data_IF_736253190182
#
_entry.id   IF_736253190182
#
_cell.length_a   1.000
_cell.length_b   1.000
_cell.length_c   1.000
_cell.angle_alpha   90.00
_cell.angle_beta   90.00
_cell.angle_gamma   90.00
#
_symmetry.space_group_name_H-M   'P 1'
#
loop_
_entity.id
_entity.type
_entity.pdbx_description
1 polymer ?
#
# COMPACT_ATOMS: atom_id res chain seq x y z
N UNK A 1 -14.58 7.68 2.42
CA UNK A 1 -14.93 8.33 1.66
C UNK A 1 -15.62 9.91 2.44
N UNK A 2 -15.55 10.93 1.66
CA UNK A 2 -16.21 12.50 2.10
C UNK A 2 -16.84 13.22 1.39
N UNK A 3 -17.79 12.76 1.99
CA UNK A 3 -19.39 13.19 1.73
C UNK A 3 -20.09 14.18 2.83
N UNK A 4 -20.83 15.39 2.01
CA UNK A 4 -21.46 16.77 3.04
C UNK A 4 -20.78 16.93 4.28
N UNK A 5 -19.14 17.18 3.80
CA UNK A 5 -18.28 18.00 4.46
C UNK A 5 -17.68 17.00 5.72
N UNK A 6 -18.28 15.29 5.89
CA UNK A 6 -17.81 14.87 6.89
C UNK A 6 -16.75 13.11 6.11
N UNK A 7 -15.86 12.68 6.48
CA UNK A 7 -15.71 10.87 6.39
C UNK A 7 -15.75 10.34 6.82
N UNK A 8 -16.62 9.58 5.95
CA UNK A 8 -16.68 8.25 6.28
C UNK A 8 -16.03 7.14 6.23
N UNK A 9 -16.44 5.66 6.33
CA UNK A 9 -16.53 4.51 5.80
C UNK A 9 -16.96 4.13 4.64
N UNK A 10 -16.83 2.67 4.10
CA UNK A 10 -17.46 2.04 3.34
C UNK A 10 -18.01 0.22 3.91
N UNK A 11 -18.96 -0.12 3.49
CA UNK A 11 -19.38 -1.64 3.70
C UNK A 11 -18.63 -2.81 2.66
N UNK A 12 -18.09 -3.55 3.39
CA UNK A 12 -17.53 -4.50 2.55
C UNK A 12 -18.57 -5.66 1.41
N UNK A 13 -19.58 -5.01 2.20
CA UNK A 13 -20.55 -5.87 1.34
C UNK A 13 -21.33 -5.50 -0.39
N UNK A 14 -20.82 -6.98 -1.06
CA UNK A 14 -20.59 -6.54 -2.64
C UNK A 14 -18.95 -5.97 -2.98
N UNK A 15 -18.20 -5.39 -2.50
CA UNK A 15 -16.49 -4.95 -2.27
C UNK A 15 -16.01 -5.74 -3.00
N UNK A 16 -15.75 -5.47 -4.59
CA UNK A 16 -14.90 -6.64 -5.44
C UNK A 16 -13.92 -5.97 -5.81
N UNK A 17 -13.10 -6.24 -6.66
CA UNK A 17 -12.01 -6.03 -7.72
C UNK A 17 -12.28 -4.61 -8.67
N UNK A 18 -13.34 -4.51 -8.95
CA UNK A 18 -13.95 -3.83 -10.04
C UNK A 18 -14.07 -1.74 -8.94
N UNK A 19 -14.56 -2.41 -8.04
CA UNK A 19 -14.55 -1.16 -6.56
C UNK A 19 -13.48 -0.29 -6.53
N UNK A 20 -12.68 -1.90 -6.51
CA UNK A 20 -10.85 -1.66 -5.72
C UNK A 20 -10.11 -0.95 -6.71
N UNK A 21 -10.22 -1.45 -8.49
CA UNK A 21 -9.82 -0.17 -9.52
C UNK A 21 -10.10 1.27 -9.19
N UNK A 22 -11.37 1.58 -9.25
CA UNK A 22 -12.30 2.78 -9.25
C UNK A 22 -11.06 3.48 -7.88
N UNK A 23 -10.89 2.50 -7.05
CA UNK A 23 -10.21 3.36 -5.60
C UNK A 23 -8.59 3.51 -5.87
N UNK A 24 -8.05 2.75 -6.30
CA UNK A 24 -6.60 2.92 -6.90
C UNK A 24 -6.19 3.59 -7.98
N UNK A 25 -7.33 3.67 -8.94
CA UNK A 25 -7.06 4.84 -9.61
C UNK A 25 -7.98 5.99 -9.52
N UNK A 26 -8.62 6.59 -8.71
CA UNK A 26 -8.46 7.59 -8.24
C UNK A 26 -7.45 8.45 -7.29
N UNK A 27 -7.03 7.52 -6.69
CA UNK A 27 -5.95 7.73 -5.95
C UNK A 27 -4.60 8.07 -6.57
N UNK A 28 -4.27 7.46 -8.09
CA UNK A 28 -2.96 7.13 -8.56
C UNK A 28 -1.98 6.09 -7.54
N UNK A 29 -3.08 5.33 -7.48
CA UNK A 29 -1.54 4.17 -6.78
C UNK A 29 -1.91 2.77 -7.57
N UNK A 30 -1.79 3.23 -9.07
CA UNK A 30 -1.39 1.88 -10.04
C UNK A 30 -2.84 0.76 -9.50
N UNK A 31 -2.66 -0.11 -10.47
CA UNK A 31 -3.89 -0.79 -10.33
C UNK A 31 -4.17 -1.62 -8.95
N UNK A 32 -5.34 -2.14 -9.23
CA UNK A 32 -5.92 -2.72 -7.83
C UNK A 32 -5.26 -4.44 -7.89
N UNK A 33 -4.82 -4.47 -6.33
CA UNK A 33 -4.33 -5.80 -6.04
C UNK A 33 -5.09 -6.74 -5.64
N UNK A 34 -5.89 -6.32 -4.49
CA UNK A 34 -6.44 -6.75 -3.64
C UNK A 34 -7.70 -6.50 -2.95
N UNK A 35 -8.76 -6.99 -2.78
CA UNK A 35 -9.72 -6.50 -1.68
C UNK A 35 -9.70 -6.94 -0.14
N UNK A 36 -10.22 -6.18 0.98
CA UNK A 36 -10.14 -6.61 1.97
C UNK A 36 -11.58 -6.74 2.79
N UNK A 37 -11.92 -7.07 3.27
CA UNK A 37 -12.87 -7.25 4.17
C UNK A 37 -12.84 -7.51 5.86
N UNK A 38 -13.92 -7.65 6.71
CA UNK A 38 -14.34 -7.62 7.96
C UNK A 38 -13.04 -6.83 8.26
N UNK A 39 -13.33 -5.39 8.02
CA UNK A 39 -12.07 -4.57 8.49
C UNK A 39 -10.79 -4.55 8.63
N UNK A 40 -10.02 -5.60 7.94
CA UNK A 40 -8.98 -6.06 8.11
C UNK A 40 -7.81 -5.21 7.99
N UNK A 41 -7.54 -4.10 8.04
CA UNK A 41 -7.14 -2.98 8.31
C UNK A 41 -7.28 -2.31 9.62
N UNK A 42 -8.18 -2.84 9.82
CA UNK A 42 -9.00 -1.63 11.69
C UNK A 42 -9.92 -1.13 11.43
N UNK A 43 -10.65 -1.16 12.37
CA UNK A 43 -12.30 -0.48 11.99
C UNK A 43 -12.21 0.95 12.15
N UNK A 44 -12.87 1.64 11.12
CA UNK A 44 -12.99 3.19 11.38
C UNK A 44 -13.88 3.72 11.92
N UNK A 45 -14.26 4.90 11.70
CA UNK A 45 -15.42 5.85 13.30
C UNK A 45 -16.17 6.66 12.07
N UNK A 46 -17.09 6.84 12.85
CA UNK A 46 -18.38 7.82 12.01
C UNK A 46 -19.41 7.48 11.14
N UNK A 47 -19.57 7.63 10.36
CA UNK A 47 -20.41 7.25 9.38
C UNK A 47 -20.37 5.75 8.28
N UNK A 48 -21.04 5.42 8.06
CA UNK A 48 -20.36 4.29 6.98
C UNK A 48 -21.41 4.91 5.66
N UNK A 49 -20.79 5.38 4.67
CA UNK A 49 -21.07 5.82 3.41
C UNK A 49 -21.85 5.62 2.68
N UNK A 50 -21.47 4.60 1.83
CA UNK A 50 -21.57 3.72 0.96
C UNK A 50 -21.96 2.31 1.66
N UNK A 51 -22.79 1.36 0.75
CA UNK A 51 -23.08 0.12 0.91
C UNK A 51 -23.23 -0.40 -0.21
N UNK A 52 -22.93 -1.66 -0.98
CA UNK A 52 -23.33 -2.64 -2.19
C UNK A 52 -22.80 -1.61 -3.43
N UNK A 53 -21.90 -1.08 -3.06
CA UNK A 53 -20.82 -0.62 -4.18
C UNK A 53 -20.75 -1.30 -5.37
N UNK A 54 -21.18 -0.70 -6.71
CA UNK A 54 -21.20 -2.01 -7.87
C UNK A 54 -20.29 -0.91 -8.84
N UNK A 55 -18.99 -0.88 -9.02
CA UNK A 55 -18.53 0.22 -9.62
C UNK A 55 -18.09 -1.04 -11.00
N UNK A 56 -18.08 -0.42 -12.43
CA UNK A 56 -17.68 -0.60 -13.63
C UNK A 56 -15.94 -1.24 -13.60
N UNK A 57 -15.29 -0.40 -12.97
CA UNK A 57 -14.07 -0.43 -12.75
C UNK A 57 -13.28 0.95 -13.75
N UNK A 58 -14.37 1.87 -14.33
CA UNK A 58 -14.07 2.51 -15.38
C UNK A 58 -14.44 4.17 -14.74
N UNK A 59 -15.12 4.14 -13.38
CA UNK A 59 -15.36 5.92 -12.86
C UNK A 59 -14.48 5.94 -12.68
N UNK A 60 -13.94 7.38 -12.68
CA UNK A 60 -13.22 8.66 -11.68
C UNK A 60 -12.81 8.62 -10.09
N UNK A 61 -14.35 8.25 -9.99
CA UNK A 61 -14.62 8.10 -8.37
C UNK A 61 -15.38 7.07 -7.53
N UNK A 62 -15.10 6.80 -6.46
CA UNK A 62 -15.97 5.48 -6.04
C UNK A 62 -17.29 6.27 -6.00
N UNK A 63 -17.67 7.51 -5.78
CA UNK A 63 -18.88 8.06 -5.66
C UNK A 63 -19.84 8.01 -6.96
N UNK A 64 -18.74 7.75 -7.74
CA UNK A 64 -20.12 7.46 -9.50
C UNK A 64 -20.44 6.11 -9.95
N UNK A 65 -20.19 5.08 -8.96
CA UNK A 65 -20.39 4.07 -8.93
C UNK A 65 -21.60 3.68 -8.31
N UNK A 66 -22.54 2.96 -8.24
CA UNK A 66 -23.58 2.59 -8.03
C UNK A 66 -23.91 2.13 -6.54
N UNK A 67 -24.62 2.47 -6.16
CA UNK A 67 -24.77 2.49 -4.61
C UNK A 67 -25.90 1.81 -3.86
N UNK A 68 -26.74 1.57 -2.09
CA UNK A 68 -27.59 2.02 -2.01
C UNK A 68 -27.84 3.13 -1.60
N UNK A 69 -27.46 4.08 -1.80
CA UNK A 69 -27.33 5.48 -1.66
C UNK A 69 -26.97 5.82 0.27
N UNK A 70 -25.94 7.36 -0.41
CA UNK A 70 -25.63 7.44 1.16
C UNK A 70 -26.22 7.19 2.48
N UNK A 71 -25.38 6.76 2.98
CA UNK A 71 -25.84 6.47 4.45
C UNK A 71 -26.45 5.57 5.19
N UNK A 72 -27.00 4.82 3.69
CA UNK A 72 -28.29 3.68 3.58
C UNK A 72 -27.17 2.53 3.96
N UNK A 73 -27.33 1.88 4.94
CA UNK A 73 -26.75 0.55 4.96
C UNK A 73 -27.28 -0.51 6.21
N UNK A 74 -26.90 -1.62 6.57
CA UNK A 74 -26.70 -2.04 7.54
C UNK A 74 -25.77 -2.83 8.17
N UNK A 75 -24.62 -2.46 7.60
CA UNK A 75 -23.13 -2.63 8.18
C UNK A 75 -23.14 -1.88 9.43
N UNK A 76 -21.86 -2.71 10.46
CA UNK A 76 -20.92 -2.04 11.25
C UNK A 76 -19.75 -2.04 11.09
N UNK A 77 -18.70 -1.30 11.67
CA UNK A 77 -17.55 -0.99 11.27
C UNK A 77 -16.53 -1.83 11.41
N UNK A 78 -16.64 -3.43 12.13
CA UNK A 78 -16.22 -4.65 11.71
C UNK A 78 -16.63 -5.12 10.27
N UNK A 79 -17.21 -4.22 9.25
CA UNK A 79 -17.19 -4.13 8.10
C UNK A 79 -17.12 -3.93 6.77
N UNK A 80 -15.83 -2.48 7.82
CA UNK A 80 -15.43 -1.63 6.68
C UNK A 80 -14.08 -2.38 5.76
N UNK A 81 -14.80 -2.18 4.61
CA UNK A 81 -13.60 -2.71 3.12
C UNK A 81 -12.68 -1.70 3.05
N UNK A 82 -11.56 -2.43 3.05
CA UNK A 82 -10.06 -2.16 2.35
C UNK A 82 -9.96 -2.51 0.88
N UNK A 83 -9.21 -2.03 0.61
CA UNK A 83 -8.29 -2.10 -0.87
C UNK A 83 -6.50 -2.09 -0.74
N UNK A 84 -5.85 -2.94 -1.38
CA UNK A 84 -4.80 -2.82 -1.49
C UNK A 84 -4.23 -2.59 -3.51
N UNK A 85 -3.55 -1.48 -3.55
CA UNK A 85 -3.37 -1.50 -4.36
C UNK A 85 -1.43 -1.48 -5.03
N UNK A 86 -1.36 -1.46 -6.32
CA UNK A 86 -0.24 -2.17 -6.64
C UNK A 86 1.02 -0.85 -6.33
N UNK A 87 0.61 0.24 -6.35
CA UNK A 87 1.62 1.32 -5.76
C UNK A 87 1.61 1.59 -4.58
N UNK A 88 0.77 0.33 -3.68
CA UNK A 88 1.27 0.62 -2.09
C UNK A 88 3.12 -0.55 -2.41
N UNK A 89 3.84 0.36 -1.68
CA UNK A 89 5.39 0.10 -1.55
C UNK A 89 5.12 -0.61 -0.25
N UNK A 90 5.94 -1.35 0.17
CA UNK A 90 6.36 -2.62 0.64
C UNK A 90 7.64 -2.01 1.68
N UNK A 91 8.48 -1.04 0.39
CA UNK A 91 9.60 -0.72 0.86
C UNK A 91 9.65 1.10 0.85
N UNK A 92 10.76 1.43 1.64
CA UNK A 92 10.74 3.36 1.25
C UNK A 92 12.29 3.39 1.11
N UNK A 93 12.36 4.37 1.04
CA UNK A 93 14.22 5.14 0.87
C UNK A 93 13.89 6.64 1.52
N UNK A 94 13.91 6.06 3.06
CA UNK A 94 14.42 7.71 4.17
C UNK A 94 16.00 7.96 3.84
N UNK A 95 15.81 9.27 4.91
CA UNK A 95 17.07 9.84 4.88
C UNK A 95 18.00 10.12 4.15
N UNK A 96 18.15 9.91 2.92
CA UNK A 96 18.81 10.19 1.72
C UNK A 96 18.23 11.69 1.20
N UNK A 97 19.36 12.73 0.25
CA UNK A 97 19.30 13.23 -0.43
C UNK A 97 17.87 13.77 -1.40
N UNK A 98 17.44 12.81 -1.73
CA UNK A 98 16.44 12.83 -2.73
C UNK A 98 15.81 11.17 -3.04
N UNK A 99 14.39 11.59 -2.77
CA UNK A 99 13.80 10.35 -3.35
C UNK A 99 13.94 9.13 -3.73
N UNK A 100 14.31 9.05 -4.67
CA UNK A 100 15.50 7.94 -5.57
C UNK A 100 17.19 7.33 -4.55
N UNK A 101 17.14 7.58 -3.31
CA UNK A 101 18.30 7.21 -2.43
C UNK A 101 17.80 7.01 -0.69
N UNK A 102 18.41 6.87 -0.36
CA UNK A 102 18.39 6.38 1.21
C UNK A 102 18.47 5.36 1.89
N UNK A 103 18.52 4.98 3.20
CA UNK A 103 18.34 4.02 3.93
C UNK A 103 17.35 2.78 3.64
N UNK A 104 17.26 1.77 3.03
CA UNK A 104 15.81 0.52 2.99
C UNK A 104 15.26 0.60 3.85
N UNK A 105 13.59 0.74 3.89
CA UNK A 105 13.10 0.22 5.29
C UNK A 105 11.76 -0.60 4.82
N UNK A 106 11.33 -1.38 5.38
CA UNK A 106 10.39 -2.41 4.57
C UNK A 106 8.87 -2.17 5.90
N UNK A 107 7.86 -2.29 5.24
CA UNK A 107 7.02 -1.89 6.34
C UNK A 107 6.11 -3.56 6.45
N UNK A 108 6.30 -4.12 7.63
CA UNK A 108 6.04 -5.29 7.95
C UNK A 108 5.58 -5.71 9.47
N UNK A 109 4.45 -6.41 9.44
CA UNK A 109 3.73 -6.24 10.75
C UNK A 109 3.11 -4.59 11.49
N UNK A 110 2.95 -3.43 10.36
CA UNK A 110 2.27 -2.69 10.50
C UNK A 110 3.71 -1.70 11.17
N UNK A 111 4.86 -2.00 11.50
CA UNK A 111 6.52 -1.29 11.80
C UNK A 111 7.17 -0.92 10.59
N UNK A 112 7.90 0.29 10.53
CA UNK A 112 9.22 0.32 9.22
C UNK A 112 9.92 -0.58 10.23
N UNK A 113 10.74 -1.68 9.37
CA UNK A 113 11.69 -2.30 10.29
C UNK A 113 12.85 -1.65 8.92
N UNK A 114 13.94 -2.04 9.41
CA UNK A 114 15.50 -1.87 8.51
C UNK A 114 16.19 -3.29 7.74
N UNK A 115 16.73 -3.09 7.20
CA UNK A 115 17.32 -4.18 6.00
C UNK A 115 18.64 -4.16 6.60
N UNK A 116 19.38 -5.56 6.61
CA UNK A 116 20.79 -5.53 7.15
C UNK A 116 21.60 -5.63 5.67
N UNK A 117 22.68 -4.78 6.42
CA UNK A 117 23.68 -4.77 4.84
C UNK A 117 24.44 -6.03 4.68
N UNK A 118 24.67 -6.49 5.42
CA UNK A 118 25.05 -7.82 5.54
C UNK A 118 24.96 -8.64 4.28
N UNK A 119 23.99 -8.88 3.88
CA UNK A 119 23.70 -9.59 2.73
C UNK A 119 22.77 -8.84 1.32
N UNK A 120 22.41 -7.38 1.57
CA UNK A 120 21.80 -6.40 0.65
C UNK A 120 22.94 -6.66 -0.49
N UNK A 121 22.93 -6.51 -1.63
CA UNK A 121 23.54 -6.71 -2.67
C UNK A 121 22.57 -6.00 -4.04
N UNK A 122 23.27 -5.85 -4.99
CA UNK A 122 22.84 -4.86 -6.52
C UNK A 122 21.88 -5.68 -6.85
N UNK A 123 21.04 -7.05 -6.31
CA UNK A 123 20.27 -7.88 -7.10
C UNK A 123 18.81 -7.30 -6.18
N UNK A 124 19.29 -7.08 -4.94
CA UNK A 124 18.51 -6.53 -4.10
C UNK A 124 17.80 -5.04 -3.92
N UNK A 125 19.22 -4.20 -4.58
CA UNK A 125 18.74 -3.26 -4.51
C UNK A 125 18.05 -2.56 -6.09
N UNK A 126 18.19 -3.86 -6.71
CA UNK A 126 17.35 -3.52 -8.18
C UNK A 126 16.12 -3.79 -7.80
N UNK A 127 15.77 -5.00 -7.05
CA UNK A 127 13.93 -4.29 -6.52
C UNK A 127 13.25 -3.34 -6.16
N UNK A 128 14.50 -2.96 -5.25
CA UNK A 128 14.14 -1.73 -4.47
C UNK A 128 13.83 -0.15 -5.60
N UNK A 129 14.61 -0.65 -6.28
CA UNK A 129 14.29 0.84 -6.90
C UNK A 129 13.82 0.65 -7.96
N UNK A 130 13.42 -0.74 -8.83
CA UNK A 130 12.22 -0.64 -9.63
C UNK A 130 11.19 -0.34 -8.75
N UNK A 131 10.56 -1.01 -7.56
CA UNK A 131 9.51 -0.95 -6.57
C UNK A 131 9.63 0.73 -6.32
N UNK A 132 10.79 1.10 -5.95
CA UNK A 132 10.66 3.09 -5.56
C UNK A 132 10.26 3.86 -7.16
N UNK A 133 10.56 3.22 -8.50
CA UNK A 133 10.27 3.72 -9.67
C UNK A 133 11.19 4.70 -9.81
N UNK A 134 12.63 4.36 -9.79
CA UNK A 134 13.83 4.84 -9.23
C UNK A 134 14.94 4.23 -10.50
N UNK A 135 14.26 3.41 -11.10
CA UNK A 135 15.30 3.09 -12.40
C UNK A 135 16.09 1.88 -11.90
N UNK A 136 17.42 2.02 -12.30
CA UNK A 136 18.58 1.02 -12.28
C UNK A 136 19.33 1.37 -10.85
N UNK A 137 19.46 0.47 -10.14
CA UNK A 137 20.43 1.05 -9.00
C UNK A 137 22.18 1.35 -9.43
N UNK A 138 22.33 2.84 -9.14
CA UNK A 138 24.10 2.71 -9.38
C UNK A 138 25.09 2.89 -8.24
N UNK A 139 24.03 2.43 -7.08
CA UNK A 139 25.44 2.23 -5.89
C UNK A 139 24.74 1.49 -4.65
N UNK A 140 25.12 0.80 -4.03
CA UNK A 140 24.67 -0.14 -2.93
C UNK A 140 25.69 0.73 -1.63
N UNK A 141 25.14 0.74 -0.87
CA UNK A 141 25.77 1.47 0.16
C UNK A 141 25.55 0.46 1.76
N UNK A 142 26.86 0.28 2.66
CA UNK A 142 26.37 0.04 3.89
C UNK A 142 26.81 0.31 4.96
N UNK A 143 26.90 -0.37 5.95
CA UNK A 143 27.72 0.04 7.04
C UNK A 143 26.55 2.06 7.63
N UNK A 144 25.20 1.58 7.78
CA UNK A 144 24.29 2.34 8.23
C UNK A 144 24.67 4.42 7.31
N UNK A 145 25.20 4.21 6.13
CA UNK A 145 25.51 5.38 5.32
C UNK A 145 24.42 6.80 5.96
N UNK A 146 23.30 6.24 5.52
CA UNK A 146 21.95 7.13 5.22
C UNK A 146 21.75 7.39 7.26
N UNK A 147 22.63 6.70 8.24
CA UNK A 147 22.34 6.74 9.28
C UNK A 147 21.09 5.37 9.75
N UNK A 148 21.66 5.05 11.06
CA UNK A 148 20.88 3.65 11.75
C UNK A 148 19.28 3.94 12.11
N UNK A 149 18.25 2.68 11.68
CA UNK A 149 17.20 2.85 11.88
C UNK A 149 16.86 1.96 13.19
N UNK A 150 15.63 2.72 13.45
CA UNK A 150 14.61 1.87 15.08
C UNK A 150 15.18 0.51 15.09
N UNK A 151 15.38 -0.12 16.17
CA UNK A 151 16.29 -1.48 16.37
C UNK A 151 15.66 -2.94 15.81
N UNK A 152 14.69 -2.09 15.27
CA UNK A 152 13.87 -3.77 14.11
C UNK A 152 14.67 -4.13 12.78
N UNK A 153 15.49 -4.93 12.77
CA UNK A 153 15.65 -5.65 11.39
C UNK A 153 15.07 -7.06 10.75
N UNK A 154 14.75 -6.39 9.80
CA UNK A 154 13.20 -7.14 8.77
C UNK A 154 13.62 -8.49 8.48
N UNK A 155 14.95 -8.71 8.07
CA UNK A 155 15.31 -9.62 7.91
C UNK A 155 16.86 -9.68 7.72
N UNK A 156 17.90 -10.90 8.10
CA UNK A 156 19.49 -10.68 7.87
C UNK A 156 19.94 -11.57 6.83
N UNK A 157 18.56 -11.95 6.28
CA UNK A 157 19.37 -12.58 4.81
C UNK A 157 18.22 -12.19 3.59
N UNK A 158 18.75 -11.56 2.84
CA UNK A 158 17.80 -11.23 1.67
C UNK A 158 18.46 -11.67 0.34
N UNK A 159 17.94 -12.27 -0.78
CA UNK A 159 18.23 -13.14 -1.68
C UNK A 159 17.51 -12.84 -2.88
N UNK A 160 17.31 -11.49 -3.27
CA UNK A 160 16.48 -11.41 -4.57
C UNK A 160 17.09 -11.60 -5.44
N UNK A 161 16.47 -12.41 -6.49
CA UNK A 161 16.81 -12.44 -8.00
C UNK A 161 17.43 -11.58 -9.06
N UNK A 162 16.45 -10.36 -8.71
CA UNK A 162 16.76 -8.93 -9.34
C UNK A 162 15.25 -8.50 -9.94
N UNK A 163 14.66 -9.92 -10.18
CA UNK A 163 13.53 -9.67 -10.89
C UNK A 163 11.99 -9.69 -9.99
N UNK A 164 12.15 -9.69 -8.83
CA UNK A 164 10.74 -9.78 -7.88
C UNK A 164 10.25 -8.24 -8.20
N UNK A 165 9.08 -8.03 -8.26
CA UNK A 165 8.34 -6.98 -8.12
C UNK A 165 8.09 -5.68 -6.74
N UNK A 166 8.60 -6.47 -5.99
CA UNK A 166 8.61 -6.33 -4.83
C UNK A 166 9.43 -6.92 -3.72
N UNK A 167 10.51 -6.27 -2.52
CA UNK A 167 11.43 -6.67 -1.68
C UNK A 167 11.10 -7.49 -0.87
N UNK A 168 9.63 -8.15 -0.37
CA UNK A 168 9.36 -8.62 0.06
C UNK A 168 8.91 -10.18 -0.50
N UNK A 169 8.94 -10.15 -2.13
CA UNK A 169 8.65 -11.33 -2.97
C UNK A 169 9.95 -12.12 -2.75
N UNK A 170 11.31 -11.59 -2.66
CA UNK A 170 11.99 -12.15 -2.15
C UNK A 170 11.90 -12.76 -1.02
#
# INVERSE_FOLDING_TARGET
VLHEGQWGTVCDDDWDMSDAAVVCGELHCGEAVDVHHEAHFGEGSGPIWLDNVGCRGSESTLKDCSSRGWGKHYCNHDEDAGVTCSGHRMSRLTAGPHRCSGRVEVLHGGSWSTVCDGDFDQQDAEVVCREQECGIPVKVLGSAAFGRGEDQVWTEELQCRGTESEITLC
#
